data_IF_946843167153
#
_entry.id   IF_946843167153
#
_cell.length_a   1.000
_cell.length_b   1.000
_cell.length_c   1.000
_cell.angle_alpha   90.00
_cell.angle_beta   90.00
_cell.angle_gamma   90.00
#
_symmetry.space_group_name_H-M   'P 1'
#
loop_
_entity.id
_entity.type
_entity.pdbx_description
1 polymer ?
#
# COMPACT_ATOMS: atom_id res chain seq x y z
N UNK A 1 -14.07 2.79 -11.38
CA UNK A 1 -13.62 2.62 -10.01
C UNK A 1 -12.68 3.77 -9.96
N UNK A 2 -12.45 5.25 -9.25
CA UNK A 2 -11.88 6.13 -9.11
C UNK A 2 -11.60 6.09 -7.68
N UNK A 3 -10.06 6.72 -8.13
CA UNK A 3 -9.48 6.54 -6.48
C UNK A 3 -8.28 7.48 -6.17
N UNK A 4 -8.18 7.78 -4.98
CA UNK A 4 -7.49 9.25 -4.88
C UNK A 4 -6.15 9.10 -3.26
N UNK A 5 -5.05 9.83 -4.10
CA UNK A 5 -4.07 9.20 -2.72
C UNK A 5 -3.95 10.95 -2.43
N UNK A 6 -4.17 10.76 -1.08
CA UNK A 6 -3.92 12.02 0.10
C UNK A 6 -2.49 11.79 0.90
N UNK A 7 -1.46 12.54 0.85
CA UNK A 7 -0.06 12.52 1.62
C UNK A 7 0.02 13.58 2.39
N UNK A 8 0.14 14.02 3.67
CA UNK A 8 0.64 14.90 4.82
C UNK A 8 0.91 14.91 6.09
N UNK A 9 1.35 15.80 6.73
CA UNK A 9 1.75 16.03 7.68
C UNK A 9 0.22 15.67 8.83
N UNK A 10 -0.12 14.56 9.83
CA UNK A 10 -1.56 14.85 10.65
C UNK A 10 -0.99 15.40 11.97
N UNK A 11 -2.21 15.96 12.52
CA UNK A 11 -2.60 16.76 13.92
C UNK A 11 -1.32 16.61 15.05
N UNK A 12 -0.88 15.00 15.02
CA UNK A 12 -0.16 14.90 16.24
C UNK A 12 1.65 14.64 15.69
N UNK A 13 1.51 15.23 14.42
CA UNK A 13 3.02 15.21 14.00
C UNK A 13 3.56 14.53 13.03
N UNK A 14 2.69 13.30 13.19
CA UNK A 14 3.00 12.02 12.36
C UNK A 14 2.78 12.15 10.77
N UNK A 15 3.07 11.35 9.69
CA UNK A 15 2.85 11.77 8.29
C UNK A 15 2.18 10.94 8.11
N UNK A 16 0.83 10.84 7.20
CA UNK A 16 -0.29 9.86 7.24
C UNK A 16 -0.17 9.69 5.37
N UNK A 17 -0.04 9.05 4.79
CA UNK A 17 -0.82 8.60 3.96
C UNK A 17 -1.96 7.72 3.49
N UNK A 18 -2.98 8.22 3.10
CA UNK A 18 -4.01 7.97 2.72
C UNK A 18 -4.31 7.16 1.33
N UNK A 19 -5.11 6.62 1.02
CA UNK A 19 -5.89 6.02 -0.30
C UNK A 19 -7.37 6.37 0.36
N UNK A 20 -8.48 7.08 -0.43
CA UNK A 20 -9.22 7.12 -0.43
C UNK A 20 -10.37 6.48 -1.94
N UNK A 21 -11.01 5.47 -1.87
CA UNK A 21 -11.83 5.05 -2.55
C UNK A 21 -13.14 5.76 -3.10
N UNK A 22 -13.49 6.20 -4.24
CA UNK A 22 -14.58 6.77 -4.43
C UNK A 22 -15.47 5.96 -5.86
N UNK A 23 -16.68 6.01 -6.26
CA UNK A 23 -17.48 5.71 -6.44
C UNK A 23 -18.60 7.08 -7.09
N UNK A 24 -19.49 6.71 -8.21
CA UNK A 24 -20.40 7.77 -8.54
C UNK A 24 -21.33 8.51 -7.46
N UNK A 25 -21.69 7.38 -6.06
CA UNK A 25 -22.23 7.35 -4.71
C UNK A 25 -21.59 8.26 -3.66
N UNK A 26 -20.52 8.63 -3.90
CA UNK A 26 -19.06 9.22 -3.09
C UNK A 26 -18.07 8.01 -2.33
N UNK A 27 -17.60 8.11 -1.01
CA UNK A 27 -16.66 7.51 -0.61
C UNK A 27 -17.03 6.35 -0.30
N UNK A 28 -16.38 5.46 -0.63
CA UNK A 28 -16.65 3.41 -0.31
C UNK A 28 -15.76 3.04 0.39
N UNK A 29 -14.75 3.73 1.43
CA UNK A 29 -13.73 3.19 1.82
C UNK A 29 -12.47 3.18 1.56
N UNK A 30 -11.53 2.67 2.59
CA UNK A 30 -9.80 3.54 2.01
C UNK A 30 -9.62 3.48 3.42
N UNK A 31 -7.79 4.09 3.57
CA UNK A 31 -7.56 4.53 4.54
C UNK A 31 -6.10 4.32 4.71
N UNK A 32 -5.73 4.56 5.95
CA UNK A 32 -3.99 4.90 5.58
C UNK A 32 -2.59 3.91 6.11
N UNK A 33 -1.55 4.79 5.67
CA UNK A 33 -0.18 4.54 6.44
C UNK A 33 0.16 5.55 7.10
N UNK A 34 0.39 5.03 8.43
CA UNK A 34 0.83 6.68 9.55
C UNK A 34 1.86 5.55 9.69
N UNK A 35 2.84 6.88 10.31
CA UNK A 35 4.37 6.96 11.01
C UNK A 35 5.23 7.83 10.55
N UNK A 36 6.87 7.97 11.01
CA UNK A 36 7.58 8.71 10.48
C UNK A 36 7.74 8.25 8.65
N UNK A 37 8.20 9.73 8.13
CA UNK A 37 8.34 9.82 6.97
C UNK A 37 9.27 8.80 6.03
N UNK A 38 10.20 8.98 6.27
CA UNK A 38 11.07 7.34 6.40
C UNK A 38 12.10 7.33 7.17
N UNK A 39 12.83 6.47 7.37
CA UNK A 39 14.20 6.24 8.23
C UNK A 39 15.39 6.06 7.04
N UNK A 40 16.23 6.76 7.14
CA UNK A 40 17.72 7.12 6.69
C UNK A 40 17.95 5.86 6.01
N UNK A 41 17.89 4.52 6.50
CA UNK A 41 18.27 3.42 5.87
C UNK A 41 17.15 3.07 5.28
N UNK A 42 15.64 3.24 4.65
CA UNK A 42 14.78 2.62 4.33
C UNK A 42 13.89 3.75 3.12
N UNK A 43 14.00 3.16 1.97
CA UNK A 43 13.21 3.37 0.87
C UNK A 43 11.57 3.56 0.17
N UNK A 44 11.14 2.24 1.88
CA UNK A 44 9.90 2.16 1.50
C UNK A 44 9.05 1.95 2.69
N UNK A 45 7.85 2.85 3.20
CA UNK A 45 6.91 2.40 4.24
C UNK A 45 5.86 2.03 3.64
N UNK A 46 5.58 1.12 3.72
CA UNK A 46 3.57 0.33 3.03
C UNK A 46 2.79 -0.30 3.91
N UNK A 47 1.73 -0.12 3.63
CA UNK A 47 0.76 -0.96 4.31
C UNK A 47 -0.26 -1.57 3.16
N UNK A 48 -0.90 -2.72 3.80
CA UNK A 48 -1.25 -3.11 2.84
C UNK A 48 -2.90 -3.72 3.87
N UNK A 49 -3.99 -3.36 3.04
CA UNK A 49 -5.16 -3.23 3.91
C UNK A 49 -6.01 -3.82 2.51
N UNK A 50 -7.58 -4.42 3.61
CA UNK A 50 -8.36 -5.12 3.32
C UNK A 50 -10.04 -4.16 3.82
N UNK A 51 -10.55 -3.62 3.36
CA UNK A 51 -11.73 -2.93 3.91
C UNK A 51 -13.09 -3.35 3.35
N UNK A 52 -13.79 -3.74 4.07
CA UNK A 52 -15.21 -4.30 3.66
C UNK A 52 -16.38 -3.74 4.14
N UNK A 53 -17.08 -2.81 3.35
CA UNK A 53 -18.35 -2.10 3.94
C UNK A 53 -19.75 -3.32 4.27
N UNK A 54 -19.37 -3.55 5.27
CA UNK A 54 -20.25 -4.69 6.23
C UNK A 54 -19.76 -5.50 6.99
N UNK A 55 -20.05 -6.02 8.02
CA UNK A 55 -19.73 -7.49 7.97
C UNK A 55 -19.99 -8.50 7.95
N UNK A 56 -20.67 -8.66 6.53
CA UNK A 56 -20.87 -9.90 5.77
C UNK A 56 -19.70 -10.53 4.94
N UNK A 57 -19.05 -11.81 5.07
CA UNK A 57 -18.21 -12.64 4.67
C UNK A 57 -18.18 -12.50 3.29
N UNK A 58 -19.24 -12.03 2.07
CA UNK A 58 -19.95 -11.95 0.88
C UNK A 58 -19.54 -11.21 0.08
N UNK A 59 -19.40 -9.50 1.19
CA UNK A 59 -19.14 -8.13 1.01
C UNK A 59 -17.51 -8.28 0.36
N UNK A 60 -16.98 -8.61 -1.10
CA UNK A 60 -15.81 -8.19 -1.57
C UNK A 60 -15.06 -7.20 -1.50
N UNK A 61 -14.69 -6.53 -0.26
CA UNK A 61 -14.20 -5.80 0.15
C UNK A 61 -13.22 -5.33 -0.73
N UNK A 62 -12.78 -3.80 -0.65
CA UNK A 62 -11.61 -3.06 -1.11
C UNK A 62 -10.53 -3.91 -0.55
N UNK A 63 -9.51 -4.11 -1.44
CA UNK A 63 -7.74 -4.61 -0.95
C UNK A 63 -7.28 -3.81 -1.94
N UNK A 64 -6.06 -3.07 -0.91
CA UNK A 64 -5.56 -2.10 -1.46
C UNK A 64 -4.16 -2.02 -0.91
N UNK A 65 -3.07 -1.63 -1.31
CA UNK A 65 -1.78 -1.27 -0.92
C UNK A 65 -1.68 0.46 -1.01
N UNK A 66 -0.96 0.92 0.16
CA UNK A 66 -1.37 2.53 0.26
C UNK A 66 0.36 3.12 1.24
N UNK A 67 1.57 3.55 0.60
CA UNK A 67 2.41 4.18 1.46
C UNK A 67 3.57 5.10 0.57
N UNK A 68 4.74 5.36 1.06
CA UNK A 68 5.76 6.49 0.73
C UNK A 68 6.57 6.12 0.39
N UNK A 69 7.49 6.25 -0.27
CA UNK A 69 8.82 6.12 -0.67
C UNK A 69 9.82 7.35 -1.19
N UNK A 70 10.77 6.87 -1.08
CA UNK A 70 12.07 8.13 -0.96
C UNK A 70 11.76 8.73 -2.78
N UNK A 71 11.82 9.69 -2.68
CA UNK A 71 11.30 10.76 -3.67
C UNK A 71 12.55 10.26 -5.77
N UNK A 72 13.57 9.82 -5.10
CA UNK A 72 14.11 8.82 -6.20
C UNK A 72 13.72 7.58 -6.99
N UNK A 73 12.69 6.67 -6.29
CA UNK A 73 11.96 5.58 -6.79
C UNK A 73 11.16 6.44 -7.64
N UNK A 74 11.64 5.12 -9.27
CA UNK A 74 10.95 5.45 -10.25
C UNK A 74 9.75 4.46 -10.16
N UNK A 75 9.55 3.14 -9.55
CA UNK A 75 8.98 2.22 -9.60
C UNK A 75 9.09 1.65 -8.48
N UNK A 76 7.73 1.26 -7.69
CA UNK A 76 7.25 -0.09 -6.67
C UNK A 76 6.55 -1.19 -7.13
N UNK A 77 7.80 -2.29 -7.55
CA UNK A 77 7.52 -3.95 -8.31
C UNK A 77 7.05 -4.61 -7.28
N UNK A 78 5.61 -5.21 -7.38
CA UNK A 78 4.91 -5.66 -6.38
C UNK A 78 4.82 -7.45 -6.70
N UNK A 79 5.45 -8.35 -6.11
CA UNK A 79 5.40 -10.12 -6.49
C UNK A 79 3.83 -10.29 -5.98
N UNK A 80 3.09 -10.65 -6.54
CA UNK A 80 1.82 -10.92 -5.89
C UNK A 80 1.54 -12.55 -6.40
N UNK A 81 0.64 -13.24 -5.52
CA UNK A 81 0.30 -14.39 -5.39
C UNK A 81 -1.20 -14.54 -4.96
N UNK A 82 -1.46 -15.60 -5.31
CA UNK A 82 -3.35 -16.12 -5.16
C UNK A 82 -3.98 -16.96 -6.60
N UNK A 83 -4.52 -16.31 -7.08
CA UNK A 83 -5.37 -17.61 -8.16
C UNK A 83 -4.08 -17.95 -8.90
N UNK A 84 -3.44 -16.34 -9.70
CA UNK A 84 -1.77 -16.61 -10.34
C UNK A 84 -1.33 -16.10 -10.22
N UNK A 85 -0.19 -16.45 -9.90
CA UNK A 85 1.29 -15.10 -9.90
C UNK A 85 1.13 -14.02 -10.74
N UNK A 86 1.94 -13.20 -10.29
CA UNK A 86 1.67 -12.26 -11.24
C UNK A 86 2.64 -10.94 -10.43
N UNK A 87 3.05 -10.42 -11.54
CA UNK A 87 4.26 -8.68 -11.21
C UNK A 87 3.48 -7.62 -11.58
N UNK A 88 3.22 -6.60 -10.52
CA UNK A 88 2.61 -5.37 -10.95
C UNK A 88 3.95 -3.91 -10.46
N UNK A 89 3.36 -3.19 -11.27
CA UNK A 89 4.52 -2.07 -10.71
C UNK A 89 3.70 -0.68 -10.82
N UNK A 90 3.67 -0.18 -9.42
CA UNK A 90 3.34 0.66 -9.26
C UNK A 90 4.11 1.86 -9.29
N UNK A 91 3.73 3.06 -10.45
CA UNK A 91 4.35 4.35 -10.38
C UNK A 91 3.86 5.05 -9.08
N UNK A 92 5.09 6.49 -9.03
CA UNK A 92 4.48 6.99 -7.89
C UNK A 92 3.19 7.87 -8.41
N UNK A 93 2.67 8.11 -7.80
CA UNK A 93 1.57 8.86 -8.04
C UNK A 93 1.23 11.07 -7.36
N UNK A 94 2.70 11.15 -6.63
CA UNK A 94 2.62 12.18 -5.93
C UNK A 94 3.86 12.05 -5.11
N UNK A 95 5.13 13.59 -5.67
CA UNK A 95 5.95 13.56 -4.69
C UNK A 95 5.99 15.19 -4.04
N UNK A 96 6.55 14.92 -2.99
CA UNK A 96 7.07 16.46 -2.23
C UNK A 96 7.71 16.12 -2.24
N UNK A 97 8.57 17.23 -2.19
CA UNK A 97 10.15 17.89 -2.64
C UNK A 97 11.02 18.15 -1.20
N UNK A 98 9.32 19.12 -0.76
CA UNK A 98 9.95 19.31 0.67
C UNK A 98 10.45 17.89 1.39
N UNK A 99 9.47 17.03 1.38
CA UNK A 99 9.68 16.23 2.08
C UNK A 99 10.82 15.12 1.74
N UNK A 100 11.21 15.10 0.70
CA UNK A 100 11.96 14.19 -0.17
C UNK A 100 11.24 12.56 -0.60
N UNK A 101 9.70 12.78 -0.01
CA UNK A 101 9.18 11.66 -0.57
C UNK A 101 8.42 11.85 -1.80
N UNK A 102 8.02 10.16 -2.46
CA UNK A 102 6.76 10.53 -3.24
C UNK A 102 5.79 9.17 -2.68
N UNK A 103 4.42 9.45 -3.19
CA UNK A 103 3.28 8.69 -2.96
C UNK A 103 2.49 7.42 -3.90
N UNK A 104 2.67 6.69 -3.04
CA UNK A 104 2.22 5.58 -4.28
C UNK A 104 1.46 4.60 -3.65
N UNK A 105 0.37 4.49 -4.41
CA UNK A 105 -1.06 3.46 -3.66
C UNK A 105 -1.62 2.78 -5.17
N UNK A 106 -2.73 1.50 -4.85
CA UNK A 106 -3.34 0.98 -5.69
C UNK A 106 -4.58 0.06 -5.21
N UNK A 107 -5.65 -0.29 -5.96
CA UNK A 107 -6.16 -1.35 -5.65
C UNK A 107 -5.30 -2.59 -6.11
N UNK A 108 -5.68 -3.95 -5.10
CA UNK A 108 -5.35 -4.90 -5.63
C UNK A 108 -6.28 -5.91 -5.90
N UNK A 109 -6.02 -7.07 -6.92
CA UNK A 109 -7.21 -8.10 -6.86
C UNK A 109 -7.35 -8.97 -5.31
N UNK A 110 -8.76 -8.89 -5.06
CA UNK A 110 -9.07 -9.31 -3.59
C UNK A 110 -8.59 -10.81 -3.25
N UNK A 111 -8.13 -11.50 -3.85
CA UNK A 111 -7.54 -12.90 -3.74
C UNK A 111 -5.68 -12.66 -3.45
N UNK A 112 -5.59 -11.63 -3.96
CA UNK A 112 -4.03 -11.22 -3.68
C UNK A 112 -3.24 -11.22 -2.32
N UNK A 113 -2.44 -12.02 -2.43
CA UNK A 113 -1.42 -11.70 -1.38
C UNK A 113 0.13 -11.19 -1.84
N UNK A 114 0.80 -10.63 -0.84
CA UNK A 114 1.59 -9.34 -1.47
C UNK A 114 2.97 -10.62 -0.37
N UNK A 115 3.73 -10.74 -1.36
CA UNK A 115 5.17 -11.88 -1.12
C UNK A 115 5.96 -11.14 -1.16
N UNK A 116 6.43 -10.04 -2.05
CA UNK A 116 7.91 -9.22 -2.46
C UNK A 116 7.47 -7.71 -2.63
N UNK A 117 8.46 -6.90 -2.42
CA UNK A 117 8.40 -5.66 -2.48
C UNK A 117 9.61 -5.47 -3.10
N UNK A 118 9.78 -4.56 -4.38
CA UNK A 118 11.13 -4.15 -4.81
C UNK A 118 10.93 -2.68 -4.97
N UNK A 119 11.57 -1.95 -4.72
CA UNK A 119 11.72 -0.55 -5.12
C UNK A 119 12.97 -0.04 -6.07
N UNK A 120 12.39 0.57 -7.13
CA UNK A 120 13.51 0.60 -8.66
C UNK A 120 13.66 2.01 -8.97
N UNK A 121 15.00 2.26 -9.26
CA UNK A 121 14.86 3.48 -9.96
C UNK A 121 14.85 3.95 -11.32
N UNK A 122 15.06 5.08 -11.71
CA UNK A 122 15.24 5.50 -13.30
C UNK A 122 15.82 4.49 -14.09
N UNK A 123 16.29 3.66 -13.83
CA UNK A 123 17.31 2.52 -14.73
C UNK A 123 16.63 1.29 -14.39
N UNK A 124 15.65 0.86 -13.73
CA UNK A 124 15.21 -0.82 -13.03
C UNK A 124 16.14 -1.02 -12.65
N UNK A 125 17.13 -0.40 -11.44
CA UNK A 125 17.91 -1.12 -10.54
C UNK A 125 17.24 -1.05 -8.97
N UNK A 126 17.17 -2.25 -8.85
CA UNK A 126 17.21 -2.04 -7.20
C UNK A 126 17.85 -1.44 -5.86
N UNK A 127 17.40 -0.60 -5.57
CA UNK A 127 17.58 0.11 -4.74
C UNK A 127 17.15 -0.52 -3.48
N UNK A 128 15.99 -1.16 -2.97
CA UNK A 128 15.14 -1.86 -1.82
C UNK A 128 14.56 -3.10 -2.32
N UNK A 129 14.66 -4.41 -1.82
CA UNK A 129 14.13 -5.39 -1.93
C UNK A 129 13.70 -6.24 -0.84
N UNK A 130 12.53 -5.95 -0.21
CA UNK A 130 11.69 -6.43 0.73
C UNK A 130 10.83 -8.37 0.53
N UNK A 131 11.39 -8.73 1.14
CA UNK A 131 10.44 -9.93 1.07
C UNK A 131 9.35 -9.89 2.26
N UNK A 132 7.63 -10.01 1.98
CA UNK A 132 6.91 -9.87 2.67
C UNK A 132 6.33 -11.32 3.06
N UNK A 133 6.80 -12.62 2.31
CA UNK A 133 6.53 -13.86 2.56
C UNK A 133 5.82 -14.09 4.07
N UNK A 134 6.51 -14.09 4.60
CA UNK A 134 6.63 -14.19 6.02
C UNK A 134 5.29 -13.03 6.70
N UNK A 135 5.27 -12.44 6.03
CA UNK A 135 3.99 -11.50 6.93
C UNK A 135 2.92 -11.65 6.31
N UNK A 136 2.37 -12.49 5.07
CA UNK A 136 1.48 -12.86 4.64
C UNK A 136 0.93 -14.30 5.40
N UNK A 137 1.84 -15.23 6.35
CA UNK A 137 1.96 -16.16 7.25
C UNK A 137 0.91 -15.78 8.30
N UNK A 138 1.34 -14.54 9.11
CA UNK A 138 0.91 -13.71 9.98
C UNK A 138 -0.54 -13.36 10.27
N UNK A 139 -0.84 -12.67 9.01
CA UNK A 139 -2.24 -12.00 8.92
C UNK A 139 -3.56 -13.29 8.87
N UNK A 140 -3.04 -14.26 8.43
CA UNK A 140 -3.69 -15.58 7.93
C UNK A 140 -3.93 -16.21 9.34
N UNK A 141 -2.86 -16.38 10.23
CA UNK A 141 -2.95 -16.82 11.53
C UNK A 141 -3.48 -16.10 13.14
N UNK A 142 -4.18 -14.80 12.46
CA UNK A 142 -5.06 -13.73 13.42
C UNK A 142 -6.03 -14.13 13.11
N UNK A 143 -6.98 -15.32 12.77
CA UNK A 143 -8.73 -15.36 13.23
C UNK A 143 -8.57 -15.16 14.12
N UNK A 144 -9.97 -14.13 14.63
CA UNK A 144 -10.27 -13.72 16.07
C UNK A 144 -10.44 -15.62 16.54
N UNK A 145 -10.11 -16.17 17.35
CA UNK A 145 -10.38 -17.03 17.70
C UNK A 145 -11.36 -16.89 19.06
N UNK A 146 -12.81 -17.44 18.55
CA UNK A 146 -13.97 -17.03 19.46
C UNK A 146 -13.97 -17.43 20.88
N UNK A 147 -14.50 -16.59 21.35
CA UNK A 147 -15.17 -17.07 23.03
C UNK A 147 -16.13 -17.54 23.37
#
# INVERSE_FOLDING_TARGET
MNWEVHGGPTDNGEFGTFLWVRTDRGLVGGGGHYGPALTSSKVTSLSVHRWSPGASLTDNGIHYIVGRVRADVAAVQLHIVGAQPSTRELSPVGVSNELQLAFVADILPSAADLVRVTALDDQGRSLEDSDWGAHAGMLRGQSPGSG
#
